data_IF_729556621483
#
_entry.id   IF_729556621483
#
_cell.length_a   1.000
_cell.length_b   1.000
_cell.length_c   1.000
_cell.angle_alpha   90.00
_cell.angle_beta   90.00
_cell.angle_gamma   90.00
#
_symmetry.space_group_name_H-M   'P 1'
#
loop_
_entity.id
_entity.type
_entity.pdbx_description
1 polymer ?
#
# COMPACT_ATOMS: atom_id res chain seq x y z
N UNK A 1 -6.58 24.12 5.88
CA UNK A 1 -7.77 23.18 5.24
C UNK A 1 -8.64 22.18 6.12
N UNK A 2 -9.96 22.47 6.05
CA UNK A 2 -10.86 20.65 7.11
C UNK A 2 -9.90 19.79 6.22
N UNK A 3 -9.33 18.89 6.65
CA UNK A 3 -9.12 17.41 6.42
C UNK A 3 -9.67 16.39 7.64
N UNK A 4 -9.88 15.67 6.95
CA UNK A 4 -9.72 14.25 7.82
C UNK A 4 -8.59 13.39 8.12
N UNK A 5 -8.02 13.52 6.98
CA UNK A 5 -6.43 12.66 7.62
C UNK A 5 -5.10 13.25 6.78
N UNK A 6 -3.89 13.25 6.61
CA UNK A 6 -2.69 13.07 5.68
C UNK A 6 -2.48 11.74 5.64
N UNK A 7 -2.01 11.67 4.52
CA UNK A 7 -1.58 10.06 3.62
C UNK A 7 -0.68 10.53 2.99
N UNK A 8 0.65 9.61 3.94
CA UNK A 8 2.13 9.82 2.81
C UNK A 8 2.26 8.15 1.85
N UNK A 9 2.75 8.67 1.03
CA UNK A 9 3.50 7.63 -0.08
C UNK A 9 4.78 6.87 0.69
N UNK A 10 4.86 5.88 0.32
CA UNK A 10 5.89 5.30 0.40
C UNK A 10 7.36 5.65 -0.29
N UNK A 11 8.18 5.74 -0.39
CA UNK A 11 9.45 5.87 -0.80
C UNK A 11 10.86 7.03 0.47
N UNK A 12 10.15 6.57 1.25
CA UNK A 12 11.36 7.34 2.42
C UNK A 12 13.30 7.35 1.79
N UNK A 13 13.44 6.46 1.78
CA UNK A 13 14.77 6.67 1.15
C UNK A 13 15.03 5.91 -0.47
N UNK A 14 16.02 6.66 -1.34
CA UNK A 14 15.63 5.97 -2.63
C UNK A 14 16.43 5.39 -3.47
N UNK A 15 17.46 5.14 -2.22
CA UNK A 15 18.46 4.18 -2.80
C UNK A 15 19.17 2.92 -1.50
N UNK A 16 19.50 1.89 -1.59
CA UNK A 16 20.22 1.17 -0.79
C UNK A 16 21.62 1.20 -0.79
N UNK A 17 21.99 2.48 -1.59
CA UNK A 17 23.88 2.96 -1.33
C UNK A 17 24.31 3.24 -0.38
N UNK A 18 25.30 2.66 0.60
CA UNK A 18 25.66 3.08 1.68
C UNK A 18 26.17 4.76 1.23
N UNK A 19 26.76 4.83 -0.14
CA UNK A 19 27.34 5.90 -0.13
C UNK A 19 26.44 7.64 0.45
N UNK A 20 25.35 7.32 0.32
CA UNK A 20 23.71 8.21 -0.23
C UNK A 20 23.68 9.20 1.08
N UNK A 21 23.82 8.48 2.76
CA UNK A 21 24.20 9.26 3.68
C UNK A 21 25.08 8.57 4.87
N UNK A 22 26.21 8.38 4.12
CA UNK A 22 27.65 7.73 4.92
C UNK A 22 27.92 8.85 5.70
N UNK A 23 28.33 10.25 5.23
CA UNK A 23 28.58 11.25 6.42
C UNK A 23 27.56 11.40 7.71
N UNK A 24 26.51 11.47 7.60
CA UNK A 24 25.35 12.01 8.53
C UNK A 24 25.60 10.31 9.48
N UNK A 25 25.16 9.32 8.53
CA UNK A 25 25.77 7.87 9.55
C UNK A 25 27.26 7.95 10.47
N UNK A 26 28.25 8.61 9.92
CA UNK A 26 29.04 8.86 10.15
C UNK A 26 29.28 9.63 11.56
N UNK A 27 28.51 10.84 11.64
CA UNK A 27 28.28 11.61 12.34
C UNK A 27 27.17 11.38 13.72
N UNK A 28 26.60 10.15 13.43
CA UNK A 28 25.47 10.04 14.54
C UNK A 28 26.64 8.93 15.55
N UNK A 29 27.52 8.39 14.81
CA UNK A 29 27.77 7.84 16.24
C UNK A 29 27.19 6.40 16.59
N UNK A 30 26.25 6.36 15.79
CA UNK A 30 25.41 4.61 16.71
C UNK A 30 26.20 3.55 16.29
N UNK A 31 26.07 2.46 17.11
CA UNK A 31 26.75 1.20 17.32
C UNK A 31 25.24 0.59 16.38
N UNK A 32 24.41 1.14 15.62
CA UNK A 32 23.67 0.11 14.83
C UNK A 32 24.42 -0.06 13.48
N UNK A 33 23.81 -1.48 12.97
CA UNK A 33 23.96 -1.72 11.47
C UNK A 33 23.50 -0.17 10.65
N UNK A 34 23.94 0.16 9.34
CA UNK A 34 23.45 1.41 8.62
C UNK A 34 21.68 1.38 8.28
N UNK A 35 21.77 -0.32 8.32
CA UNK A 35 20.42 -0.45 7.80
C UNK A 35 19.58 -0.17 8.70
N UNK A 36 19.62 -0.88 9.91
CA UNK A 36 18.90 -0.46 11.34
C UNK A 36 19.05 0.91 11.55
N UNK A 37 19.93 1.39 11.45
CA UNK A 37 20.15 3.44 11.70
C UNK A 37 18.96 4.13 10.46
N UNK A 38 18.92 3.91 9.71
CA UNK A 38 18.00 3.87 8.45
C UNK A 38 16.09 3.69 9.31
N UNK A 39 16.02 2.60 9.05
CA UNK A 39 15.01 2.11 9.60
C UNK A 39 14.81 2.87 10.73
N UNK A 40 15.39 3.42 12.18
CA UNK A 40 14.89 3.71 13.03
C UNK A 40 14.64 4.80 12.53
N UNK A 41 15.63 5.93 11.50
CA UNK A 41 15.31 6.99 11.50
C UNK A 41 13.94 7.02 10.51
N UNK A 42 13.78 6.36 9.90
CA UNK A 42 12.31 6.41 9.24
C UNK A 42 10.95 6.16 10.14
N UNK A 43 11.15 5.55 11.20
CA UNK A 43 10.30 5.03 12.61
C UNK A 43 9.80 6.09 13.34
N UNK A 44 11.39 7.24 13.40
CA UNK A 44 11.29 8.57 14.31
C UNK A 44 10.22 9.10 13.67
N UNK A 45 10.77 9.27 12.03
CA UNK A 45 9.64 10.41 11.31
C UNK A 45 8.13 9.54 11.36
N UNK A 46 7.57 8.31 11.42
CA UNK A 46 6.58 8.09 11.23
C UNK A 46 5.99 8.53 12.81
N UNK A 47 6.44 8.28 13.82
CA UNK A 47 6.29 8.57 15.37
C UNK A 47 5.54 9.92 15.33
N UNK A 48 6.73 10.78 14.95
CA UNK A 48 6.75 12.61 14.77
C UNK A 48 5.36 12.73 14.06
N UNK A 49 5.21 12.24 13.01
CA UNK A 49 3.82 12.81 11.89
C UNK A 49 2.56 12.05 12.58
N UNK A 50 2.28 11.25 13.22
CA UNK A 50 1.30 10.53 13.48
C UNK A 50 1.22 11.76 15.16
N UNK A 51 1.70 11.76 15.58
CA UNK A 51 1.78 12.74 17.06
C UNK A 51 1.69 14.05 16.47
N UNK A 52 2.39 14.69 15.39
CA UNK A 52 1.62 15.80 14.79
C UNK A 52 0.38 16.10 14.67
N UNK A 53 0.02 15.18 13.58
CA UNK A 53 -1.39 15.00 12.81
C UNK A 53 -2.59 15.30 14.16
N UNK A 54 -2.35 14.38 15.24
CA UNK A 54 -3.42 14.41 16.12
C UNK A 54 -3.28 15.30 16.81
N UNK A 55 -2.09 16.46 17.48
CA UNK A 55 -2.06 17.59 17.56
C UNK A 55 -3.24 18.31 16.62
N UNK A 56 -3.63 18.35 15.64
CA UNK A 56 -4.65 19.06 15.18
C UNK A 56 -5.60 18.13 14.75
N UNK A 57 -5.95 17.20 15.43
CA UNK A 57 -7.12 16.35 15.45
C UNK A 57 -7.19 15.21 14.28
N UNK A 58 -6.46 15.36 13.62
CA UNK A 58 -6.27 14.00 11.72
C UNK A 58 -5.89 13.02 12.11
N UNK A 59 -6.38 12.36 11.32
CA UNK A 59 -5.35 11.11 10.80
C UNK A 59 -4.09 10.66 10.19
N UNK A 60 -3.39 9.86 10.76
CA UNK A 60 -2.23 9.40 9.75
C UNK A 60 -2.03 8.48 9.19
N UNK A 61 -1.87 8.22 7.81
CA UNK A 61 -1.57 7.05 7.04
C UNK A 61 -0.91 7.02 5.83
N UNK A 62 -0.24 5.87 6.13
CA UNK A 62 0.95 5.44 4.70
C UNK A 62 0.52 4.31 3.84
N UNK A 63 0.62 4.77 2.82
CA UNK A 63 0.89 3.70 1.81
C UNK A 63 2.00 2.97 1.15
N UNK A 64 2.84 1.98 2.17
CA UNK A 64 4.14 1.18 2.06
C UNK A 64 3.93 0.59 0.18
N UNK A 65 5.06 0.79 0.15
CA UNK A 65 5.03 -0.60 -0.97
C UNK A 65 4.61 -1.85 -0.73
N UNK A 66 3.94 -2.58 -1.98
CA UNK A 66 3.24 -4.09 -1.65
C UNK A 66 3.38 -5.22 -1.26
N UNK A 67 4.90 -5.34 -1.45
CA UNK A 67 5.62 -6.81 -0.51
C UNK A 67 6.61 -5.96 0.57
N UNK A 68 6.28 -6.21 1.56
CA UNK A 68 6.51 -6.14 2.66
C UNK A 68 7.62 -6.53 3.12
N UNK A 69 8.33 -7.30 2.31
CA UNK A 69 9.68 -7.35 2.49
C UNK A 69 10.71 -6.30 2.20
N UNK A 70 10.14 -6.48 0.75
CA UNK A 70 10.88 -5.09 0.07
C UNK A 70 10.69 -3.64 0.76
N UNK A 71 9.79 -3.42 1.09
CA UNK A 71 9.68 -2.49 2.00
C UNK A 71 10.65 -2.10 3.10
N UNK A 72 10.15 -3.27 3.72
CA UNK A 72 11.66 -3.20 5.16
C UNK A 72 12.93 -3.01 4.17
N UNK A 73 13.50 -3.85 3.58
CA UNK A 73 14.66 -4.01 3.02
C UNK A 73 15.03 -3.25 2.06
N UNK A 74 14.55 -2.74 0.84
CA UNK A 74 14.73 -1.70 0.09
C UNK A 74 14.47 0.36 0.71
N UNK A 75 13.30 0.14 1.01
CA UNK A 75 12.53 1.48 1.37
C UNK A 75 12.93 1.61 3.02
N UNK A 76 13.66 0.62 4.06
CA UNK A 76 13.84 0.69 5.71
C UNK A 76 12.72 1.17 6.09
N UNK A 77 11.42 0.98 5.77
CA UNK A 77 10.43 0.88 6.06
C UNK A 77 9.75 0.10 7.16
N UNK A 78 9.73 -0.36 8.65
CA UNK A 78 9.58 -0.89 9.43
C UNK A 78 7.58 -1.11 9.42
N UNK A 79 6.95 -1.32 8.17
CA UNK A 79 5.54 -1.42 8.45
C UNK A 79 5.14 -2.18 9.10
N UNK A 80 5.62 -3.34 9.49
CA UNK A 80 5.41 -4.50 10.35
C UNK A 80 4.97 -4.25 11.40
N UNK A 81 6.08 -3.61 12.17
CA UNK A 81 6.32 -2.40 13.33
C UNK A 81 4.98 -1.29 13.68
N UNK A 82 5.08 -0.67 12.75
CA UNK A 82 3.54 0.18 12.25
C UNK A 82 2.27 -0.15 12.64
N UNK A 83 2.29 -1.55 11.64
CA UNK A 83 0.84 -2.33 12.33
C UNK A 83 0.51 -2.92 13.47
N UNK A 84 1.61 -3.27 14.08
CA UNK A 84 1.82 -4.01 15.75
C UNK A 84 1.51 -3.12 16.67
N UNK A 85 2.11 -1.94 16.61
CA UNK A 85 2.14 -0.97 17.70
C UNK A 85 1.45 0.45 17.46
N UNK A 86 0.71 1.23 18.16
CA UNK A 86 -0.25 2.20 18.07
C UNK A 86 1.28 3.27 17.80
N UNK A 87 0.61 4.08 17.76
CA UNK A 87 1.82 5.54 17.82
C UNK A 87 2.76 5.89 16.33
N UNK A 88 2.40 5.04 15.31
CA UNK A 88 3.08 5.44 14.24
C UNK A 88 2.11 5.92 13.66
N UNK A 89 0.85 5.33 13.24
CA UNK A 89 0.03 5.05 12.20
C UNK A 89 -1.72 4.88 12.55
N UNK A 90 -2.59 5.67 12.17
CA UNK A 90 -3.76 5.15 11.73
C UNK A 90 -4.19 4.02 11.21
N UNK A 91 -3.31 3.97 10.12
CA UNK A 91 -3.70 3.05 8.99
C UNK A 91 -2.62 2.94 8.11
N UNK A 92 -2.48 1.72 7.60
CA UNK A 92 -1.60 1.19 6.52
C UNK A 92 -2.46 0.85 5.14
N UNK A 93 -1.63 1.46 4.15
CA UNK A 93 -2.34 0.90 2.89
C UNK A 93 -1.59 0.22 1.81
N UNK A 94 -0.78 -0.40 2.38
CA UNK A 94 0.02 -0.94 1.01
C UNK A 94 -0.52 -1.07 -0.31
N UNK A 95 -0.02 -1.06 -1.05
CA UNK A 95 0.10 -0.72 -2.64
C UNK A 95 -0.02 -2.13 -3.40
N UNK A 96 -1.26 -2.57 -3.22
CA UNK A 96 -1.05 -3.59 -3.94
C UNK A 96 -1.72 -3.84 -5.54
N UNK A 97 -0.61 -3.05 -6.31
CA UNK A 97 -1.17 -2.99 -7.54
C UNK A 97 -0.86 -4.54 -9.03
N UNK A 98 -1.42 -4.83 -8.70
CA UNK A 98 -1.05 -6.28 -9.20
C UNK A 98 -2.67 -7.14 -9.14
N UNK A 99 -2.99 -7.84 -10.09
CA UNK A 99 -4.37 -9.27 -9.71
C UNK A 99 -4.06 -10.21 -9.47
N UNK A 100 -5.10 -10.51 -9.18
CA UNK A 100 -5.64 -11.94 -8.09
C UNK A 100 -5.03 -13.09 -8.60
N UNK A 101 -4.42 -13.42 -9.75
CA UNK A 101 -3.84 -14.19 -10.41
C UNK A 101 -2.62 -14.04 -11.08
N UNK A 102 -2.09 -12.65 -10.62
CA UNK A 102 -0.35 -12.28 -11.31
C UNK A 102 0.33 -13.36 -11.12
N UNK A 103 1.14 -13.57 -12.25
CA UNK A 103 1.95 -14.52 -12.95
C UNK A 103 3.24 -13.58 -12.93
N UNK A 104 4.54 -14.03 -13.13
CA UNK A 104 5.64 -13.50 -13.61
C UNK A 104 6.52 -14.78 -13.22
N UNK A 105 6.90 -15.34 -14.55
CA UNK A 105 7.99 -16.33 -14.53
C UNK A 105 7.63 -17.59 -13.49
N UNK A 106 6.42 -17.80 -13.95
CA UNK A 106 5.85 -19.13 -13.04
C UNK A 106 5.90 -18.71 -11.41
N UNK A 107 5.83 -17.52 -10.98
CA UNK A 107 5.89 -17.06 -9.62
C UNK A 107 4.14 -16.50 -9.54
N UNK A 108 3.94 -16.52 -8.42
CA UNK A 108 2.59 -15.99 -8.08
C UNK A 108 2.83 -15.22 -6.90
N UNK A 109 4.35 -14.93 -6.35
CA UNK A 109 4.66 -14.19 -5.36
C UNK A 109 3.87 -12.74 -4.95
N UNK A 110 4.05 -12.23 -6.22
CA UNK A 110 3.48 -10.89 -6.05
C UNK A 110 1.62 -10.44 -6.65
N UNK A 111 1.23 -11.75 -6.67
CA UNK A 111 0.03 -11.43 -6.91
C UNK A 111 -0.94 -10.95 -5.76
N UNK A 112 -2.29 -10.17 -5.70
CA UNK A 112 -2.73 -9.32 -5.08
C UNK A 112 -3.43 -10.62 -3.73
N UNK A 113 -4.09 -11.68 -3.80
CA UNK A 113 -4.21 -13.01 -2.99
C UNK A 113 -2.46 -13.07 -2.41
N UNK A 114 -1.56 -13.64 -2.46
CA UNK A 114 -0.52 -13.82 -2.01
C UNK A 114 -0.20 -12.53 -1.15
N UNK A 115 -0.04 -11.29 -1.55
CA UNK A 115 0.26 -9.90 -0.85
C UNK A 115 -0.55 -9.55 0.43
N UNK A 116 -1.67 -9.79 -0.09
CA UNK A 116 -2.77 -9.37 0.56
C UNK A 116 -2.99 -10.52 2.10
N UNK A 117 -2.79 -11.66 1.61
CA UNK A 117 -2.78 -12.56 2.96
C UNK A 117 -1.25 -12.06 3.53
N UNK A 118 -0.59 -12.24 2.89
CA UNK A 118 0.94 -11.91 3.89
C UNK A 118 0.53 -10.82 4.81
N UNK A 119 0.08 -9.77 4.65
CA UNK A 119 -0.41 -8.31 5.02
C UNK A 119 -1.59 -8.58 6.55
N UNK A 120 -2.68 -9.68 6.43
CA UNK A 120 -3.39 -10.19 6.96
C UNK A 120 -3.00 -10.65 8.11
N UNK A 121 -1.69 -11.92 7.77
CA UNK A 121 -1.14 -12.19 8.77
C UNK A 121 0.27 -11.56 9.63
N UNK A 122 0.19 -10.51 9.23
CA UNK A 122 0.79 -9.68 10.43
C UNK A 122 0.40 -9.21 11.59
N UNK A 123 0.87 -9.18 13.06
CA UNK A 123 -0.23 -8.44 14.11
C UNK A 123 -0.68 -7.17 13.91
N UNK A 124 -1.16 -6.94 14.45
CA UNK A 124 -2.02 -5.57 14.04
C UNK A 124 -2.46 -5.00 15.35
N UNK A 125 -2.13 -3.83 15.83
CA UNK A 125 -2.84 -3.37 17.17
C UNK A 125 -4.24 -3.25 17.07
N UNK A 126 -5.40 -3.10 17.85
CA UNK A 126 -6.55 -2.29 18.02
C UNK A 126 -6.88 -1.52 17.18
N UNK A 127 -6.59 -0.76 17.65
CA UNK A 127 -6.07 0.96 16.47
C UNK A 127 -6.10 1.35 15.55
N UNK A 128 -5.02 0.32 15.01
CA UNK A 128 -4.15 0.60 13.59
C UNK A 128 -5.10 -0.01 12.68
N UNK A 129 -6.14 0.50 11.74
CA UNK A 129 -6.55 -0.09 10.20
C UNK A 129 -5.72 -1.03 9.52
N UNK A 130 -5.67 -1.65 8.85
CA UNK A 130 -4.99 -2.13 7.35
C UNK A 130 -6.35 -1.98 6.26
N UNK A 131 -5.36 -1.13 5.56
CA UNK A 131 -5.79 -0.76 4.44
C UNK A 131 -5.66 -1.52 3.19
N UNK A 132 -6.14 -1.19 1.99
CA UNK A 132 -5.33 -1.88 0.89
C UNK A 132 -5.65 -1.21 -0.64
N UNK A 133 -4.22 -0.55 -1.12
CA UNK A 133 -4.53 0.47 -2.61
C UNK A 133 -4.35 -0.43 -4.33
N UNK A 134 -5.64 -0.50 -4.48
CA UNK A 134 -5.52 -1.47 -5.77
C UNK A 134 -5.30 -0.30 -6.80
N UNK A 135 -4.77 -0.84 -7.78
CA UNK A 135 -4.17 0.10 -9.45
C UNK A 135 -5.71 -0.17 -9.83
N UNK A 136 -6.42 0.81 -9.84
CA UNK A 136 -7.23 1.40 -11.09
C UNK A 136 -6.48 1.58 -12.27
N UNK A 137 -5.70 2.10 -12.49
CA UNK A 137 -4.43 2.80 -13.89
C UNK A 137 -4.66 1.40 -14.74
N UNK A 138 -4.17 0.04 -14.24
CA UNK A 138 -4.27 -0.91 -14.77
C UNK A 138 -5.51 -1.40 -16.04
N UNK A 139 -6.40 -1.26 -15.27
CA UNK A 139 -8.34 -1.14 -16.23
C UNK A 139 -7.03 -0.88 -17.60
N UNK A 140 -7.55 -2.03 -18.61
CA UNK A 140 -7.40 -2.33 -19.55
C UNK A 140 -5.71 -2.57 -20.13
N UNK A 141 -5.41 -1.42 -19.57
CA UNK A 141 -3.60 -1.81 -19.94
C UNK A 141 -2.81 -3.07 -19.39
N UNK A 142 -3.68 -3.44 -18.05
CA UNK A 142 -3.01 -4.87 -17.01
C UNK A 142 -1.61 -4.55 -16.59
N UNK A 143 -0.87 -5.67 -15.84
CA UNK A 143 0.01 -5.38 -14.97
C UNK A 143 1.46 -5.83 -15.45
N UNK A 144 1.33 -6.64 -16.98
CA UNK A 144 1.96 -7.48 -17.19
C UNK A 144 2.42 -8.76 -16.50
N UNK A 145 1.56 -9.04 -16.18
CA UNK A 145 1.16 -10.72 -15.96
C UNK A 145 1.40 -11.60 -17.03
N UNK A 146 2.11 -12.63 -16.88
CA UNK A 146 2.54 -13.97 -18.15
C UNK A 146 0.63 -14.19 -18.05
N UNK A 147 -0.48 -14.26 -18.11
CA UNK A 147 -1.86 -14.56 -17.55
C UNK A 147 -2.43 -12.95 -17.52
N UNK A 148 -2.20 -12.69 -19.11
CA UNK A 148 -3.22 -11.85 -19.40
C UNK A 148 -4.65 -11.49 -19.27
N UNK A 149 -5.27 -10.68 -19.10
CA UNK A 149 -7.02 -10.67 -19.14
C UNK A 149 -7.33 -9.96 -18.41
N UNK A 150 -7.20 -10.30 -17.02
CA UNK A 150 -8.07 -9.83 -15.94
C UNK A 150 -8.68 -8.55 -15.67
N UNK A 151 -7.58 -7.52 -16.18
CA UNK A 151 -7.71 -6.08 -16.40
C UNK A 151 -8.48 -5.44 -17.53
N UNK A 152 -9.14 -6.72 -18.52
CA UNK A 152 -10.27 -6.35 -19.37
C UNK A 152 -11.18 -6.58 -18.75
N UNK A 153 -11.52 -7.21 -18.27
CA UNK A 153 -13.30 -7.86 -17.84
C UNK A 153 -14.11 -7.03 -17.47
N UNK A 154 -14.30 -5.94 -17.15
CA UNK A 154 -15.02 -4.98 -16.27
C UNK A 154 -15.44 -4.94 -14.40
N UNK A 155 -14.68 -6.17 -14.27
CA UNK A 155 -15.15 -6.22 -12.62
C UNK A 155 -13.91 -6.72 -11.83
N UNK A 156 -12.56 -6.49 -12.81
CA UNK A 156 -11.29 -6.80 -11.61
C UNK A 156 -11.18 -6.41 -10.70
N UNK A 157 -11.54 -4.97 -10.24
CA UNK A 157 -11.59 -3.97 -8.63
C UNK A 157 -12.74 -4.99 -7.93
N UNK A 158 -14.06 -5.25 -8.54
CA UNK A 158 -14.91 -5.61 -8.04
C UNK A 158 -14.51 -7.34 -6.92
N UNK A 159 -14.14 -7.95 -8.26
CA UNK A 159 -13.40 -9.26 -7.95
C UNK A 159 -11.60 -9.49 -6.88
N UNK A 160 -11.48 -8.52 -6.68
CA UNK A 160 -10.21 -7.90 -5.91
C UNK A 160 -10.75 -7.60 -4.97
N UNK A 161 -11.94 -6.58 -4.50
CA UNK A 161 -12.34 -6.12 -3.36
C UNK A 161 -13.55 -7.58 -2.42
N UNK A 162 -13.88 -8.43 -3.22
CA UNK A 162 -14.63 -9.64 -3.04
C UNK A 162 -13.41 -10.88 -2.26
N UNK A 163 -12.37 -10.61 -2.74
CA UNK A 163 -11.26 -11.68 -2.24
C UNK A 163 -10.57 -11.09 -1.08
N UNK A 164 -10.17 -9.53 -0.79
CA UNK A 164 -9.86 -9.05 0.58
C UNK A 164 -10.63 -8.73 1.14
N UNK A 165 -11.98 -8.50 1.31
CA UNK A 165 -13.19 -8.86 2.33
C UNK A 165 -12.87 -10.27 3.27
N UNK A 166 -12.47 -11.56 2.20
CA UNK A 166 -12.52 -13.02 2.66
C UNK A 166 -11.47 -13.04 3.64
N UNK A 167 -10.46 -11.97 3.59
CA UNK A 167 -9.78 -12.06 4.65
C UNK A 167 -9.80 -10.81 5.56
N UNK A 168 -10.53 -10.34 5.82
CA UNK A 168 -11.63 -9.21 7.14
C UNK A 168 -10.67 -8.12 6.51
N UNK A 169 -10.11 -7.60 5.63
CA UNK A 169 -9.98 -6.28 4.94
C UNK A 169 -10.40 -5.57 3.65
N UNK A 170 -11.19 -4.94 5.16
CA UNK A 170 -12.95 -4.08 4.61
C UNK A 170 -12.14 -2.51 3.78
N UNK A 171 -11.27 -1.93 3.78
CA UNK A 171 -11.01 -0.95 3.61
C UNK A 171 -10.45 -0.63 2.42
N UNK A 172 -10.11 -0.05 1.34
CA UNK A 172 -9.39 0.48 0.23
C UNK A 172 -9.32 1.49 -0.24
N UNK A 173 -8.12 2.04 -1.40
CA UNK A 173 -8.24 3.01 -1.71
C UNK A 173 -7.74 3.05 -3.11
N UNK A 174 -8.72 3.20 -4.12
CA UNK A 174 -8.14 3.11 -5.93
C UNK A 174 -7.23 4.41 -6.25
N UNK A 175 -5.99 3.28 -7.01
CA UNK A 175 -4.92 4.42 -7.47
C UNK A 175 -5.53 4.06 -9.19
N UNK A 176 -5.79 5.83 -9.69
CA UNK A 176 -6.84 6.64 -9.11
C UNK A 176 -7.65 7.38 -9.72
N UNK A 177 -7.96 8.23 -9.66
CA UNK A 177 -9.64 8.93 -9.75
C UNK A 177 -9.78 9.05 -11.11
N UNK A 178 -8.32 9.75 -12.20
CA UNK A 178 -8.70 9.82 -13.34
C UNK A 178 -8.71 8.53 -14.12
N UNK A 179 -8.44 7.22 -13.76
CA UNK A 179 -8.03 6.12 -14.17
C UNK A 179 -9.62 5.70 -14.44
N UNK A 180 -9.92 5.60 -13.49
CA UNK A 180 -12.03 4.95 -13.24
C UNK A 180 -12.91 6.09 -13.89
N UNK A 181 -12.89 7.07 -13.25
CA UNK A 181 -13.67 8.67 -13.94
C UNK A 181 -13.53 9.46 -15.03
N UNK A 182 -12.31 9.01 -15.65
CA UNK A 182 -11.78 10.39 -16.46
C UNK A 182 -10.87 9.15 -17.46
N UNK A 183 -10.87 8.08 -17.67
CA UNK A 183 -10.19 7.10 -18.97
C UNK A 183 -10.86 6.88 -20.00
N UNK A 184 -9.95 7.99 -20.71
CA UNK A 184 -10.31 8.23 -22.52
C UNK A 184 -9.24 6.96 -23.19
N UNK A 185 -8.61 6.12 -22.38
CA UNK A 185 -7.76 4.80 -23.35
C UNK A 185 -8.97 3.81 -23.54
N UNK A 186 -9.87 3.59 -22.01
CA UNK A 186 -10.98 2.43 -21.97
C UNK A 186 -12.13 2.73 -21.51
N UNK A 187 -12.80 3.79 -22.24
CA UNK A 187 -13.98 4.34 -21.43
C UNK A 187 -15.16 4.02 -20.90
N UNK A 188 -15.25 2.49 -21.70
CA UNK A 188 -16.24 1.75 -21.84
C UNK A 188 -16.00 0.29 -20.41
N UNK A 189 -14.82 0.17 -20.57
CA UNK A 189 -14.12 -0.70 -19.53
C UNK A 189 -13.91 -0.51 -18.09
N UNK A 190 -13.62 0.99 -18.05
CA UNK A 190 -13.58 1.90 -16.60
C UNK A 190 -15.08 2.15 -16.24
N UNK A 191 -16.00 2.37 -17.02
CA UNK A 191 -17.87 2.54 -16.89
C UNK A 191 -18.24 0.70 -15.78
N UNK A 192 -17.61 0.08 -17.14
CA UNK A 192 -18.10 -1.35 -16.48
C UNK A 192 -17.89 -1.64 -14.38
N UNK A 193 -16.29 -1.58 -14.74
CA UNK A 193 -15.96 -1.29 -13.52
C UNK A 193 -16.35 -0.91 -12.32
N UNK A 194 -16.91 0.76 -12.56
CA UNK A 194 -17.40 1.40 -12.03
C UNK A 194 -18.51 0.67 -11.31
N UNK A 195 -19.54 0.16 -12.12
CA UNK A 195 -20.61 -0.01 -11.99
C UNK A 195 -20.69 -1.81 -11.11
N UNK A 196 -19.55 -1.94 -11.71
CA UNK A 196 -19.45 -3.55 -10.59
C UNK A 196 -19.34 -2.79 -9.30
N UNK A 197 -17.61 -2.04 -9.46
CA UNK A 197 -17.59 -1.74 -7.56
C UNK A 197 -19.24 -1.37 -6.54
N UNK A 198 -19.62 -0.29 -7.35
CA UNK A 198 -21.03 0.40 -6.60
C UNK A 198 -22.11 -0.69 -6.77
N UNK A 199 -22.13 -1.97 -7.12
CA UNK A 199 -22.63 -3.18 -6.82
C UNK A 199 -22.52 -3.98 -5.46
N UNK A 200 -21.41 -3.74 -5.00
CA UNK A 200 -20.48 -4.42 -3.93
C UNK A 200 -21.01 -3.65 -2.65
N UNK A 201 -21.22 -2.11 -2.84
CA UNK A 201 -21.14 -1.28 -1.58
C UNK A 201 -22.81 -1.49 -1.72
N UNK A 202 -23.53 -1.73 -2.07
CA UNK A 202 -24.91 -1.23 -2.14
C UNK A 202 -25.78 -2.75 -1.80
N UNK A 203 -25.27 -3.71 -2.26
CA UNK A 203 -24.94 -4.84 -1.68
C UNK A 203 -24.78 -5.51 -0.29
N UNK A 204 -23.94 -4.49 0.21
CA UNK A 204 -23.99 -4.94 1.53
C UNK A 204 -24.57 -3.71 2.37
#
# INVERSE_FOLDING_TARGET
YAVDGIHFDDYFYPTTDPAFDADDYAAAGTALSLDDWRRQNVNALMALCYRTAHQYGVRFGVAPIGDPDRSYADQYSDAALWLAQGGYVDYLMPQLYWGQNYTKNGSTAQSLCQLAARWAALPRAEDVTLAVGLGAYRIGDGDGSDTPGEWSTGHSLADQLAALNTLGIDYIGLYRYDSLFNNTAYPTLAAAEQDSVAQIWRGG
#
